data_IF_446677485134
#
_entry.id   IF_446677485134
#
_cell.length_a   1.000
_cell.length_b   1.000
_cell.length_c   1.000
_cell.angle_alpha   90.00
_cell.angle_beta   90.00
_cell.angle_gamma   90.00
#
_symmetry.space_group_name_H-M   'P 1'
#
loop_
_entity.id
_entity.type
_entity.pdbx_description
1 polymer ?
#
# COMPACT_ATOMS: atom_id res chain seq x y z
N UNK A 1 20.61 9.02 -54.52
CA UNK A 1 21.59 8.37 -53.56
C UNK A 1 21.53 8.59 -52.09
N UNK A 2 21.09 7.16 -51.57
CA UNK A 2 21.20 7.17 -50.41
C UNK A 2 22.35 6.56 -49.20
N UNK A 3 22.71 7.35 -48.46
CA UNK A 3 23.55 6.78 -47.44
C UNK A 3 22.89 6.22 -46.33
N UNK A 4 22.97 4.95 -46.03
CA UNK A 4 22.21 4.39 -45.26
C UNK A 4 23.29 4.24 -44.41
N UNK A 5 23.05 4.66 -42.63
CA UNK A 5 24.21 4.81 -41.18
C UNK A 5 23.56 3.37 -40.91
N UNK A 6 24.97 3.03 -40.26
CA UNK A 6 25.04 1.61 -39.77
C UNK A 6 25.02 2.12 -38.73
N UNK A 7 24.51 1.37 -37.52
CA UNK A 7 24.23 0.92 -36.06
C UNK A 7 25.26 0.45 -35.78
N UNK A 8 26.36 0.56 -35.07
CA UNK A 8 27.53 -0.07 -34.55
C UNK A 8 26.76 -1.01 -33.08
N UNK A 9 26.36 -2.06 -33.46
CA UNK A 9 26.16 -3.36 -32.20
C UNK A 9 27.30 -3.18 -30.94
N UNK A 10 27.15 -2.87 -29.90
CA UNK A 10 27.80 -2.69 -28.49
C UNK A 10 27.90 -4.09 -28.21
N UNK A 11 28.93 -4.75 -28.53
CA UNK A 11 29.58 -6.11 -27.77
C UNK A 11 29.53 -5.97 -26.26
N UNK A 12 28.91 -6.32 -25.36
CA UNK A 12 28.50 -6.43 -23.63
C UNK A 12 29.63 -7.93 -23.94
N UNK A 13 30.97 -7.73 -23.04
CA UNK A 13 32.13 -8.72 -22.46
C UNK A 13 31.14 -9.53 -21.33
N UNK A 14 30.52 -10.63 -21.50
CA UNK A 14 30.35 -11.75 -20.83
C UNK A 14 30.91 -12.70 -19.67
N UNK A 15 32.07 -11.60 -19.37
CA UNK A 15 32.88 -12.98 -18.58
C UNK A 15 33.74 -12.28 -17.18
N UNK A 16 32.39 -11.35 -16.70
CA UNK A 16 32.40 -10.96 -15.27
C UNK A 16 31.56 -11.81 -14.56
N UNK A 17 30.48 -12.33 -14.82
CA UNK A 17 29.62 -13.05 -13.84
C UNK A 17 29.85 -14.27 -13.30
N UNK A 18 31.00 -14.74 -13.54
CA UNK A 18 31.39 -16.27 -13.33
C UNK A 18 32.56 -16.24 -12.01
N UNK A 19 33.15 -15.62 -11.80
CA UNK A 19 33.97 -15.23 -10.61
C UNK A 19 33.72 -15.05 -9.36
N UNK A 20 32.45 -13.64 -9.24
CA UNK A 20 32.13 -13.57 -7.79
C UNK A 20 30.95 -14.42 -7.29
N UNK A 21 30.43 -15.16 -7.99
CA UNK A 21 29.56 -16.47 -7.91
C UNK A 21 30.55 -18.03 -7.41
N UNK A 22 31.57 -17.82 -7.60
CA UNK A 22 32.85 -18.48 -7.27
C UNK A 22 33.28 -18.77 -5.65
N UNK A 23 33.66 -17.40 -5.58
CA UNK A 23 34.22 -17.00 -4.15
C UNK A 23 32.96 -17.14 -3.32
N UNK A 24 31.84 -16.67 -3.56
CA UNK A 24 30.55 -16.70 -2.74
C UNK A 24 30.12 -18.17 -2.43
N UNK A 25 30.01 -18.79 -3.14
CA UNK A 25 30.23 -20.48 -2.69
C UNK A 25 31.43 -21.23 -2.20
N UNK A 26 32.31 -20.25 -2.17
CA UNK A 26 33.45 -21.24 -1.11
C UNK A 26 33.43 -21.20 -0.04
N UNK A 27 32.98 -19.14 0.37
CA UNK A 27 32.81 -18.73 1.52
C UNK A 27 31.85 -19.59 2.28
N UNK A 28 30.47 -20.21 2.04
CA UNK A 28 29.51 -20.15 2.23
C UNK A 28 30.17 -22.21 2.85
N UNK A 29 30.45 -22.80 1.98
CA UNK A 29 30.91 -23.79 2.20
C UNK A 29 32.18 -23.97 3.05
N UNK A 30 33.09 -22.91 3.63
CA UNK A 30 33.73 -23.30 4.95
C UNK A 30 33.37 -22.49 6.58
N UNK A 31 32.05 -22.53 5.91
CA UNK A 31 31.64 -21.79 7.06
C UNK A 31 30.45 -23.11 7.73
N UNK A 32 30.69 -24.63 6.48
CA UNK A 32 29.62 -25.37 7.35
C UNK A 32 30.46 -27.00 7.96
N UNK A 33 31.74 -26.76 7.99
CA UNK A 33 32.58 -27.84 8.08
C UNK A 33 33.29 -27.16 9.64
N UNK A 34 32.89 -26.70 10.00
CA UNK A 34 33.29 -26.56 11.48
C UNK A 34 32.29 -27.12 12.58
N UNK A 35 32.59 -28.26 12.64
CA UNK A 35 31.56 -28.78 13.90
C UNK A 35 32.37 -28.56 15.20
N UNK A 36 31.86 -27.86 15.77
CA UNK A 36 31.76 -28.02 17.48
C UNK A 36 31.76 -28.94 18.33
N UNK A 37 31.93 -29.67 18.92
CA UNK A 37 32.23 -31.28 20.23
C UNK A 37 30.65 -30.96 20.47
N UNK A 38 29.88 -32.28 20.40
CA UNK A 38 28.59 -32.29 21.68
C UNK A 38 29.36 -31.87 22.62
N UNK A 39 29.12 -30.88 23.26
CA UNK A 39 29.00 -30.26 24.71
C UNK A 39 27.75 -30.78 25.42
N UNK A 40 26.94 -31.53 26.27
CA UNK A 40 26.14 -31.63 26.78
C UNK A 40 25.24 -30.54 27.94
N UNK A 41 25.91 -29.58 27.37
CA UNK A 41 25.50 -28.39 28.64
C UNK A 41 24.33 -27.22 27.48
N UNK A 42 24.70 -27.60 26.38
CA UNK A 42 23.71 -26.41 25.68
C UNK A 42 22.68 -26.82 25.55
N UNK A 43 21.76 -27.78 25.58
CA UNK A 43 20.50 -28.42 26.32
C UNK A 43 19.74 -27.15 27.00
N UNK A 44 20.29 -26.84 27.62
CA UNK A 44 19.87 -25.89 28.79
C UNK A 44 19.63 -24.37 28.38
N UNK A 45 20.50 -24.04 27.61
CA UNK A 45 20.79 -22.70 27.01
C UNK A 45 19.25 -22.33 26.04
N UNK A 46 18.99 -23.68 25.30
CA UNK A 46 18.13 -23.07 24.64
C UNK A 46 16.49 -22.42 25.13
N UNK A 47 16.24 -22.53 26.36
CA UNK A 47 15.21 -22.18 27.13
C UNK A 47 15.07 -20.74 26.93
N UNK A 48 15.46 -19.80 26.55
CA UNK A 48 15.72 -18.23 26.39
C UNK A 48 14.79 -17.26 25.08
N UNK A 49 13.98 -18.56 24.52
CA UNK A 49 13.48 -17.61 23.36
C UNK A 49 12.41 -16.74 24.37
N UNK A 50 12.79 -15.81 23.91
CA UNK A 50 11.30 -14.90 24.46
C UNK A 50 10.01 -15.09 24.02
N UNK A 51 9.43 -15.74 24.22
CA UNK A 51 8.01 -16.09 23.13
C UNK A 51 7.14 -14.27 24.44
N UNK A 52 6.69 -14.22 23.83
CA UNK A 52 6.22 -12.79 23.90
C UNK A 52 4.68 -13.15 24.61
N UNK A 53 4.47 -12.83 25.72
CA UNK A 53 3.65 -13.21 26.68
C UNK A 53 2.38 -13.28 25.82
N UNK A 54 1.42 -14.48 25.77
CA UNK A 54 -0.26 -14.54 25.44
C UNK A 54 -0.96 -13.12 25.42
N UNK A 55 -0.78 -12.14 26.09
CA UNK A 55 -1.27 -11.17 26.22
C UNK A 55 -0.83 -10.00 25.49
N UNK A 56 0.45 -9.92 25.44
CA UNK A 56 1.51 -9.11 24.53
C UNK A 56 0.54 -8.92 23.62
N UNK A 57 0.61 -10.90 22.59
CA UNK A 57 0.60 -10.89 21.53
C UNK A 57 -1.29 -10.73 21.25
N UNK A 58 -2.23 -11.01 22.07
CA UNK A 58 -3.40 -10.71 21.77
C UNK A 58 -3.53 -9.15 21.13
N UNK A 59 -2.85 -8.34 22.16
CA UNK A 59 -2.86 -6.63 22.26
C UNK A 59 -2.56 -6.41 20.81
N UNK A 60 -1.16 -7.23 20.61
CA UNK A 60 -0.62 -6.79 19.08
C UNK A 60 -1.28 -6.72 17.56
N UNK A 61 -1.91 -7.92 17.62
CA UNK A 61 -3.25 -8.99 16.66
C UNK A 61 -3.99 -7.85 16.37
N UNK A 62 -4.66 -7.38 17.75
CA UNK A 62 -6.49 -7.15 17.98
C UNK A 62 -5.44 -5.26 17.58
N UNK A 63 -4.64 -4.48 17.72
CA UNK A 63 -3.83 -3.27 17.27
C UNK A 63 -4.00 -3.53 15.63
N UNK A 64 -2.97 -4.30 14.85
CA UNK A 64 -2.73 -4.73 13.79
C UNK A 64 -4.25 -4.63 12.99
N UNK A 65 -4.96 -5.53 13.53
CA UNK A 65 -6.31 -5.69 12.86
C UNK A 65 -7.12 -4.02 12.35
N UNK A 66 -7.23 -3.94 13.67
CA UNK A 66 -7.62 -2.51 13.80
C UNK A 66 -7.08 -1.13 12.76
N UNK A 67 -5.92 -1.45 12.10
CA UNK A 67 -4.68 -0.82 11.70
C UNK A 67 -5.11 -1.27 10.49
N UNK A 68 -5.14 -2.07 9.74
CA UNK A 68 -5.66 -2.93 8.81
C UNK A 68 -7.02 -2.65 8.53
N UNK A 69 -8.20 -2.62 9.00
CA UNK A 69 -9.26 -2.50 8.84
C UNK A 69 -9.46 -0.87 8.33
N UNK A 70 -8.98 0.30 8.70
CA UNK A 70 -8.79 1.54 8.69
C UNK A 70 -8.37 1.61 7.73
N UNK A 71 -7.59 1.33 7.12
CA UNK A 71 -6.44 1.43 5.86
C UNK A 71 -7.23 1.06 4.70
N UNK A 72 -8.04 -0.35 4.73
CA UNK A 72 -8.60 -0.88 4.22
C UNK A 72 -10.00 0.02 3.70
N UNK A 73 -11.26 0.52 4.84
CA UNK A 73 -11.84 1.41 4.68
C UNK A 73 -11.74 2.63 3.78
N UNK A 74 -10.25 3.45 4.29
CA UNK A 74 -10.08 4.52 3.95
C UNK A 74 -9.63 4.64 1.80
N UNK A 75 -8.76 3.02 1.48
CA UNK A 75 -8.93 2.66 0.61
C UNK A 75 -10.02 2.43 -0.87
N UNK A 76 -11.27 2.49 0.38
CA UNK A 76 -12.86 2.09 -0.52
C UNK A 76 -13.33 3.26 -0.96
N UNK A 77 -12.94 4.40 0.24
CA UNK A 77 -13.49 5.42 0.04
C UNK A 77 -12.52 6.66 -0.97
N UNK A 78 -11.57 6.11 -0.69
CA UNK A 78 -10.81 7.12 -2.01
C UNK A 78 -10.91 6.17 -3.45
N UNK A 79 -10.77 5.29 -3.22
CA UNK A 79 -10.46 4.42 -4.90
C UNK A 79 -11.84 3.85 -5.20
N UNK A 80 -12.36 2.77 -4.12
CA UNK A 80 -13.47 2.09 -4.44
C UNK A 80 -14.69 2.52 -5.52
N UNK A 81 -14.83 4.17 -4.51
CA UNK A 81 -16.17 4.96 -5.04
C UNK A 81 -16.04 5.00 -6.53
N UNK A 82 -14.55 4.97 -7.03
CA UNK A 82 -14.87 5.47 -8.61
C UNK A 82 -15.33 3.91 -9.14
N UNK A 83 -15.21 3.21 -9.08
CA UNK A 83 -16.07 1.80 -9.35
C UNK A 83 -17.25 1.71 -9.64
N UNK A 84 -17.51 2.63 -8.63
CA UNK A 84 -19.43 2.83 -8.63
C UNK A 84 -20.07 4.09 -9.36
N UNK A 85 -18.89 4.58 -10.00
CA UNK A 85 -19.09 5.98 -11.20
C UNK A 85 -18.88 7.58 -10.67
N UNK A 86 -18.63 7.33 -8.96
CA UNK A 86 -18.50 8.91 -8.64
C UNK A 86 -16.83 9.06 -8.67
N UNK A 87 -17.13 11.03 -8.69
CA UNK A 87 -15.63 11.08 -9.00
C UNK A 87 -14.97 12.25 -7.57
N UNK A 88 -14.39 11.62 -6.68
CA UNK A 88 -13.52 11.94 -5.65
C UNK A 88 -12.68 13.33 -5.78
N UNK A 89 -13.18 14.53 -5.49
CA UNK A 89 -12.38 15.58 -5.69
C UNK A 89 -12.51 16.49 -4.31
N UNK A 90 -10.98 16.82 -4.08
CA UNK A 90 -10.83 18.10 -3.39
C UNK A 90 -11.07 19.42 -3.22
N UNK A 91 -11.54 20.11 -2.04
CA UNK A 91 -12.42 21.09 -2.28
C UNK A 91 -10.75 22.31 -1.44
N UNK A 92 -10.36 22.97 -2.61
CA UNK A 92 -9.33 23.75 -2.43
C UNK A 92 -9.73 24.87 -2.44
N UNK A 93 -10.64 25.67 -2.22
CA UNK A 93 -10.95 27.38 -2.06
C UNK A 93 -12.17 26.94 -0.94
N UNK A 94 -12.35 28.55 -0.47
CA UNK A 94 -13.78 28.66 0.09
C UNK A 94 -14.70 29.02 -0.61
N UNK A 95 -14.80 29.05 -1.91
CA UNK A 95 -15.57 30.17 -2.77
C UNK A 95 -17.36 29.05 -2.22
N UNK A 96 -17.15 27.94 -2.06
CA UNK A 96 -18.73 27.60 -1.96
C UNK A 96 -18.61 27.30 0.16
N UNK A 97 -17.99 28.00 0.66
CA UNK A 97 -18.62 28.17 1.78
C UNK A 97 -19.78 28.91 2.15
N UNK A 98 -20.86 27.97 3.12
CA UNK A 98 -20.56 27.39 4.21
C UNK A 98 -20.49 25.88 3.77
N UNK A 99 -20.93 25.62 2.47
CA UNK A 99 -21.68 24.53 2.16
C UNK A 99 -20.37 23.61 1.75
N UNK A 100 -19.21 23.92 1.43
CA UNK A 100 -18.21 23.00 1.19
C UNK A 100 -16.85 23.72 1.54
N UNK A 101 -16.59 22.71 2.58
CA UNK A 101 -15.51 23.29 3.43
C UNK A 101 -14.15 23.29 2.64
N UNK A 102 -13.40 24.12 3.41
CA UNK A 102 -11.91 23.75 2.19
C UNK A 102 -11.07 22.97 3.26
N UNK A 103 -10.40 22.15 2.17
CA UNK A 103 -9.96 20.42 2.58
C UNK A 103 -11.12 19.37 3.21
N UNK A 104 -12.25 19.55 2.01
CA UNK A 104 -12.83 18.69 1.85
C UNK A 104 -13.05 17.46 0.85
N UNK A 105 -13.27 16.63 0.93
CA UNK A 105 -13.59 15.87 -0.24
C UNK A 105 -15.08 15.55 -0.76
N UNK A 106 -15.30 15.87 -1.90
CA UNK A 106 -16.89 16.00 -2.55
C UNK A 106 -16.40 14.59 -3.73
N UNK A 107 -18.08 14.18 -3.44
CA UNK A 107 -17.56 12.84 -4.36
C UNK A 107 -18.78 13.07 -5.34
N UNK A 108 -18.72 13.42 -6.63
CA UNK A 108 -19.33 14.29 -7.92
C UNK A 108 -19.67 12.98 -8.55
N UNK A 109 -21.44 12.69 -8.78
CA UNK A 109 -22.08 11.94 -9.35
C UNK A 109 -22.03 12.51 -11.59
N UNK A 110 -21.67 11.79 -11.77
CA UNK A 110 -21.81 12.26 -13.36
C UNK A 110 -23.66 12.37 -13.48
N UNK A 111 -24.27 13.44 -14.22
CA UNK A 111 -25.28 13.35 -14.75
C UNK A 111 -25.49 14.48 -16.17
N UNK A 112 -26.51 14.33 -16.23
CA UNK A 112 -26.64 15.25 -17.57
C UNK A 112 -27.14 16.70 -17.34
N UNK A 113 -26.79 17.62 -18.02
CA UNK A 113 -27.09 19.08 -18.08
C UNK A 113 -28.50 18.84 -18.04
N UNK A 114 -29.24 18.36 -18.63
CA UNK A 114 -30.82 18.62 -18.69
C UNK A 114 -31.29 17.77 -16.91
N UNK A 115 -30.68 17.01 -16.19
CA UNK A 115 -30.74 16.62 -14.77
C UNK A 115 -30.66 17.94 -13.95
N UNK A 116 -29.84 18.85 -14.42
CA UNK A 116 -29.48 20.23 -13.48
C UNK A 116 -30.59 21.22 -13.24
N UNK A 117 -30.86 21.88 -11.99
CA UNK A 117 -32.18 22.48 -11.53
C UNK A 117 -31.27 23.80 -11.18
N UNK A 118 -31.63 24.88 -11.36
CA UNK A 118 -31.54 26.25 -10.52
C UNK A 118 -31.27 25.79 -8.85
N UNK A 119 -30.12 26.82 -8.72
CA UNK A 119 -29.74 25.95 -7.06
C UNK A 119 -28.97 25.09 -6.58
N UNK A 120 -28.97 24.35 -7.61
CA UNK A 120 -27.92 22.92 -7.66
C UNK A 120 -26.37 23.19 -7.38
N UNK A 121 -25.91 22.63 -6.74
CA UNK A 121 -24.08 23.27 -6.67
C UNK A 121 -23.29 21.84 -7.97
N UNK A 122 -23.00 22.72 -9.09
CA UNK A 122 -22.22 21.54 -9.98
C UNK A 122 -20.87 21.75 -9.97
N UNK A 123 -20.43 20.64 -10.89
CA UNK A 123 -18.65 20.95 -10.75
C UNK A 123 -18.31 20.60 -12.51
N UNK A 124 -17.40 21.34 -12.84
CA UNK A 124 -17.19 21.68 -13.83
C UNK A 124 -16.04 21.93 -14.38
N UNK A 125 -15.65 21.73 -16.03
CA UNK A 125 -14.31 22.27 -16.27
C UNK A 125 -14.24 23.92 -16.75
N UNK A 126 -13.13 24.53 -16.12
CA UNK A 126 -13.25 25.72 -16.51
C UNK A 126 -12.12 26.16 -17.80
N UNK A 127 -11.24 25.73 -18.02
CA UNK A 127 -10.27 26.12 -19.27
C UNK A 127 -9.98 24.81 -19.61
N UNK A 128 -9.00 25.12 -20.39
CA UNK A 128 -8.33 24.13 -21.70
C UNK A 128 -6.87 22.96 -20.22
N UNK A 129 -6.49 23.74 -19.44
CA UNK A 129 -5.73 23.13 -18.51
C UNK A 129 -6.96 21.87 -17.56
N UNK A 130 -7.84 21.85 -17.82
CA UNK A 130 -9.12 20.46 -17.00
C UNK A 130 -9.33 21.28 -15.60
N UNK A 131 -8.84 22.89 -15.22
CA UNK A 131 -9.06 23.40 -13.85
C UNK A 131 -10.37 22.80 -13.55
N UNK A 132 -10.66 22.28 -12.42
CA UNK A 132 -12.39 22.05 -11.92
C UNK A 132 -12.83 23.20 -10.86
N UNK A 133 -13.96 23.10 -11.25
CA UNK A 133 -14.23 24.32 -10.11
C UNK A 133 -15.98 23.75 -9.97
N UNK A 134 -16.29 24.02 -8.47
CA UNK A 134 -17.78 23.30 -7.87
C UNK A 134 -18.25 25.16 -7.72
N UNK A 135 -19.28 25.34 -8.30
CA UNK A 135 -19.95 26.30 -7.77
C UNK A 135 -21.70 26.19 -8.22
N UNK A 136 -22.71 27.01 -7.32
CA UNK A 136 -24.13 26.96 -7.73
C UNK A 136 -24.27 27.34 -8.84
N UNK A 137 -25.52 26.78 -9.27
CA UNK A 137 -26.14 27.51 -10.76
C UNK A 137 -27.17 28.16 -10.28
N UNK A 138 -27.02 29.37 -10.77
CA UNK A 138 -28.00 30.43 -10.55
C UNK A 138 -29.08 30.90 -11.39
N UNK A 139 -28.83 30.72 -12.79
CA UNK A 139 -29.60 30.85 -14.33
C UNK A 139 -29.06 29.50 -15.13
N UNK A 140 -30.40 28.93 -16.23
CA UNK A 140 -29.74 28.16 -17.02
C UNK A 140 -30.46 29.07 -18.41
N UNK A 141 -29.57 28.65 -19.61
CA UNK A 141 -29.93 29.41 -20.86
C UNK A 141 -29.61 28.13 -21.47
N UNK A 142 -31.34 27.53 -21.57
CA UNK A 142 -30.82 26.24 -22.33
C UNK A 142 -30.96 26.31 -23.97
N UNK A 143 -31.11 27.48 -24.37
CA UNK A 143 -31.11 27.68 -25.71
C UNK A 143 -29.43 27.98 -26.26
N UNK A 144 -28.71 28.56 -25.32
CA UNK A 144 -27.27 28.75 -25.75
C UNK A 144 -26.54 27.48 -24.83
N UNK A 145 -26.82 26.64 -24.17
CA UNK A 145 -26.38 25.63 -23.42
C UNK A 145 -25.90 25.56 -22.56
N UNK A 146 -25.65 26.95 -21.77
CA UNK A 146 -25.01 27.67 -20.50
C UNK A 146 -25.60 27.34 -19.58
N UNK A 147 -24.67 27.16 -18.53
CA UNK A 147 -25.12 27.37 -16.71
C UNK A 147 -24.58 28.98 -16.21
N UNK A 148 -25.04 29.93 -15.68
CA UNK A 148 -25.09 31.09 -14.98
C UNK A 148 -24.26 30.58 -13.53
N UNK A 149 -23.28 30.47 -13.00
CA UNK A 149 -22.78 29.94 -11.45
C UNK A 149 -22.31 30.87 -11.12
N UNK A 150 -21.92 30.72 -9.71
CA UNK A 150 -21.57 31.63 -8.58
C UNK A 150 -21.54 30.47 -7.07
N UNK A 151 -20.15 31.27 -6.56
CA UNK A 151 -20.01 30.51 -5.17
C UNK A 151 -20.74 31.08 -3.89
N UNK A 152 -20.81 30.09 -3.53
CA UNK A 152 -21.81 30.48 -2.37
C UNK A 152 -21.18 31.52 -1.37
N UNK A 153 -19.73 31.70 -0.87
CA UNK A 153 -19.19 32.77 -0.52
C UNK A 153 -18.51 34.11 -1.57
N UNK A 154 -19.02 33.98 -2.99
CA UNK A 154 -18.78 35.05 -3.69
C UNK A 154 -19.84 36.20 -3.66
N UNK A 155 -19.32 37.49 -3.75
CA UNK A 155 -20.41 38.44 -3.65
C UNK A 155 -21.65 38.37 -4.99
N UNK A 156 -20.97 38.54 -5.88
CA UNK A 156 -20.74 38.50 -7.62
C UNK A 156 -21.03 36.99 -8.24
N UNK A 157 -21.98 36.72 -9.22
CA UNK A 157 -21.89 35.34 -10.19
C UNK A 157 -20.36 35.58 -10.93
N UNK A 158 -20.31 34.46 -11.83
CA UNK A 158 -18.69 33.98 -12.45
C UNK A 158 -19.30 35.03 -13.49
N UNK A 159 -18.13 35.92 -14.05
CA UNK A 159 -18.05 36.45 -14.90
C UNK A 159 -17.83 35.72 -16.40
N UNK A 160 -17.95 34.41 -16.61
CA UNK A 160 -17.87 33.69 -17.88
C UNK A 160 -19.03 32.67 -18.05
N UNK A 161 -19.94 32.08 -18.72
CA UNK A 161 -20.76 31.48 -18.82
C UNK A 161 -20.36 29.99 -18.47
N UNK A 162 -20.98 28.82 -18.20
CA UNK A 162 -20.04 27.53 -18.28
C UNK A 162 -21.19 26.41 -19.04
N UNK A 163 -20.61 26.10 -20.35
CA UNK A 163 -20.86 25.25 -21.57
C UNK A 163 -21.18 24.30 -20.96
N UNK A 164 -22.70 23.27 -20.90
CA UNK A 164 -23.34 22.07 -20.77
C UNK A 164 -22.36 21.22 -21.07
N UNK A 165 -21.19 20.97 -22.02
CA UNK A 165 -20.55 19.70 -22.10
C UNK A 165 -19.06 19.98 -21.49
N UNK A 166 -19.08 20.96 -20.47
CA UNK A 166 -17.79 21.00 -19.54
C UNK A 166 -18.40 20.44 -18.13
N UNK A 167 -19.98 20.09 -18.72
CA UNK A 167 -20.19 19.32 -16.52
C UNK A 167 -19.65 18.56 -16.75
N UNK A 168 -19.00 18.12 -15.49
CA UNK A 168 -18.60 16.42 -15.04
C UNK A 168 -19.72 15.97 -14.13
N UNK A 169 -20.44 16.67 -13.52
CA UNK A 169 -21.47 16.20 -12.24
C UNK A 169 -22.29 17.02 -11.39
N UNK A 170 -22.94 16.70 -10.55
CA UNK A 170 -23.15 17.06 -9.03
C UNK A 170 -22.97 16.79 -7.89
N UNK A 171 -22.17 17.53 -7.06
CA UNK A 171 -22.03 16.93 -5.57
C UNK A 171 -22.64 16.03 -4.77
N UNK A 172 -23.00 14.83 -4.49
CA UNK A 172 -23.71 13.88 -3.92
C UNK A 172 -23.48 14.00 -2.21
N UNK A 173 -22.42 14.09 -1.67
CA UNK A 173 -21.77 13.36 -0.87
C UNK A 173 -20.27 14.51 -0.39
N UNK A 174 -20.15 14.92 0.92
CA UNK A 174 -19.10 15.82 1.61
C UNK A 174 -18.37 14.82 2.48
N UNK A 175 -17.30 14.83 2.63
CA UNK A 175 -16.43 14.46 4.02
C UNK A 175 -15.50 15.29 4.39
N UNK A 176 -15.56 16.02 5.78
CA UNK A 176 -14.66 17.29 5.99
C UNK A 176 -13.63 16.68 5.88
N UNK A 177 -12.24 17.16 5.91
CA UNK A 177 -11.34 17.72 5.82
C UNK A 177 -10.29 16.11 5.44
N UNK A 178 -11.26 14.81 4.73
CA UNK A 178 -10.82 14.09 3.87
C UNK A 178 -9.56 14.37 2.90
N UNK A 179 -9.91 15.44 2.07
CA UNK A 179 -9.36 16.29 1.03
C UNK A 179 -7.74 16.07 1.30
N UNK A 180 -7.93 16.44 2.10
CA UNK A 180 -6.19 17.13 2.95
C UNK A 180 -5.42 15.43 3.01
N UNK A 181 -5.99 14.95 3.44
CA UNK A 181 -5.52 12.96 3.14
C UNK A 181 -5.29 12.39 1.60
N UNK A 182 -6.60 12.71 1.14
CA UNK A 182 -6.50 12.06 -0.62
C UNK A 182 -5.48 13.58 -1.36
N UNK A 183 -5.15 14.90 -1.24
CA UNK A 183 -4.82 15.46 -1.78
C UNK A 183 -2.55 15.15 -1.05
N UNK A 184 -2.90 14.86 -0.30
CA UNK A 184 -1.72 14.48 0.58
C UNK A 184 -0.88 13.20 -0.36
N UNK A 185 -1.76 12.00 -0.14
CA UNK A 185 -1.85 10.58 -0.65
C UNK A 185 -1.36 10.92 -1.78
N UNK A 186 -1.71 11.50 -3.36
CA UNK A 186 -1.52 11.94 -4.06
C UNK A 186 -0.34 12.56 -5.09
N UNK A 187 0.30 13.30 -3.93
CA UNK A 187 1.15 14.07 -4.54
C UNK A 187 2.45 13.69 -4.05
N UNK A 188 3.53 13.91 -4.08
CA UNK A 188 5.34 13.16 -3.25
C UNK A 188 4.74 14.54 -2.33
N UNK A 189 6.13 14.27 -1.07
CA UNK A 189 6.45 12.63 -1.18
C UNK A 189 5.45 11.94 -0.11
N UNK A 190 4.18 12.47 0.08
CA UNK A 190 3.22 11.95 1.11
C UNK A 190 2.79 10.53 -0.06
N UNK A 191 2.66 10.41 -1.03
CA UNK A 191 2.60 8.82 -2.18
C UNK A 191 3.79 7.60 -1.87
N UNK A 192 4.71 8.29 -1.81
CA UNK A 192 6.10 7.39 -1.45
C UNK A 192 5.70 6.62 0.60
N UNK A 193 5.67 7.93 1.04
CA UNK A 193 5.05 7.32 2.80
C UNK A 193 4.27 6.62 2.74
N UNK A 194 3.23 6.86 2.21
CA UNK A 194 1.77 6.27 2.17
C UNK A 194 2.13 4.62 1.44
N UNK A 195 2.79 4.28 0.45
CA UNK A 195 3.24 2.99 0.01
C UNK A 195 4.55 2.25 1.24
N UNK A 196 5.39 3.33 1.15
CA UNK A 196 6.22 2.41 2.61
C UNK A 196 5.40 2.29 3.96
N UNK A 197 4.48 3.06 4.15
CA UNK A 197 3.73 2.41 5.16
C UNK A 197 2.82 1.19 5.16
N UNK A 198 2.04 1.34 3.90
CA UNK A 198 1.48 -0.12 3.23
C UNK A 198 2.22 -0.96 3.25
N UNK A 199 3.66 -1.09 2.93
CA UNK A 199 4.52 -2.23 2.80
C UNK A 199 4.86 -2.61 4.24
N UNK A 200 5.56 -1.83 5.20
CA UNK A 200 5.51 -1.89 6.76
C UNK A 200 4.18 -2.51 7.36
N UNK A 201 2.91 -2.37 6.97
CA UNK A 201 1.84 -2.71 7.84
C UNK A 201 1.60 -4.10 7.01
N UNK A 202 2.02 -4.48 6.24
CA UNK A 202 2.27 -5.67 5.21
C UNK A 202 2.86 -6.48 5.93
N UNK A 203 4.19 -6.19 5.96
CA UNK A 203 5.34 -7.17 6.47
C UNK A 203 4.85 -7.23 8.27
N UNK A 204 4.78 -6.14 8.94
CA UNK A 204 4.06 -6.15 10.64
C UNK A 204 3.20 -7.67 10.61
N UNK A 205 2.11 -7.66 9.22
CA UNK A 205 1.10 -8.46 9.72
C UNK A 205 1.84 -9.85 9.75
N UNK A 206 2.67 -10.47 8.00
CA UNK A 206 2.96 -11.33 7.74
C UNK A 206 3.95 -12.05 8.49
N UNK A 207 4.85 -11.40 8.95
CA UNK A 207 6.63 -11.86 9.25
C UNK A 207 6.00 -12.37 10.71
N UNK A 208 5.52 -12.10 11.78
CA UNK A 208 5.55 -13.14 12.80
C UNK A 208 4.78 -14.37 12.36
N UNK A 209 3.79 -14.61 11.67
CA UNK A 209 3.41 -15.45 11.04
C UNK A 209 4.28 -16.93 10.50
N UNK A 210 5.22 -15.57 9.37
CA UNK A 210 5.70 -16.66 8.87
C UNK A 210 7.09 -17.19 9.84
N UNK A 211 7.71 -15.88 10.89
CA UNK A 211 8.97 -17.21 11.76
C UNK A 211 8.48 -18.26 12.30
N UNK A 212 6.82 -18.12 12.67
CA UNK A 212 6.89 -18.69 13.44
C UNK A 212 6.35 -20.36 12.89
N UNK A 213 5.98 -20.31 11.37
CA UNK A 213 5.60 -21.39 10.40
C UNK A 213 7.13 -22.25 10.24
N UNK A 214 7.72 -21.30 10.13
CA UNK A 214 9.77 -21.63 10.26
C UNK A 214 9.96 -21.88 11.21
N UNK A 215 10.02 -21.40 12.11
CA UNK A 215 10.77 -22.17 13.52
C UNK A 215 9.82 -23.72 14.20
N UNK A 216 8.40 -23.97 13.56
CA UNK A 216 7.81 -24.98 13.67
C UNK A 216 8.37 -25.98 12.59
N UNK A 217 8.45 -25.56 11.63
CA UNK A 217 8.94 -26.60 10.26
C UNK A 217 10.65 -26.96 10.78
N UNK A 218 11.66 -26.10 11.34
CA UNK A 218 12.68 -26.87 11.74
C UNK A 218 12.50 -27.45 13.27
N UNK A 219 11.18 -27.40 14.28
CA UNK A 219 10.91 -28.31 15.11
C UNK A 219 10.72 -29.62 14.77
N UNK A 220 10.09 -29.71 13.51
CA UNK A 220 9.71 -30.91 13.46
C UNK A 220 10.45 -31.93 12.62
N UNK A 221 12.00 -30.76 11.82
CA UNK A 221 12.20 -31.54 11.08
C UNK A 221 13.64 -32.27 12.22
N UNK A 222 13.65 -31.39 13.06
CA UNK A 222 14.56 -31.87 14.30
C UNK A 222 14.26 -33.17 14.84
N UNK A 223 12.68 -32.88 14.79
CA UNK A 223 12.02 -34.09 16.00
C UNK A 223 12.04 -35.63 14.93
N UNK A 224 12.02 -35.50 13.73
CA UNK A 224 12.14 -36.67 12.74
C UNK A 224 13.69 -37.28 12.78
N UNK A 225 14.17 -36.26 12.51
CA UNK A 225 15.86 -36.29 12.79
C UNK A 225 16.36 -37.36 13.77
N UNK A 226 15.55 -37.13 14.86
CA UNK A 226 16.19 -37.71 16.40
C UNK A 226 14.95 -38.92 15.99
N UNK A 227 14.34 -39.13 15.22
CA UNK A 227 13.22 -40.38 15.20
C UNK A 227 13.68 -41.35 14.53
N UNK A 228 14.54 -40.94 13.55
CA UNK A 228 15.48 -41.72 12.47
C UNK A 228 16.51 -42.02 12.72
N UNK A 229 17.06 -41.83 13.66
CA UNK A 229 18.50 -42.13 14.41
C UNK A 229 18.27 -43.13 15.48
N UNK A 230 17.55 -44.23 15.94
CA UNK A 230 17.30 -45.11 17.01
C UNK A 230 18.52 -46.01 17.11
N UNK A 231 19.20 -46.23 16.07
CA UNK A 231 20.62 -46.97 15.82
C UNK A 231 21.91 -46.76 16.42
N UNK A 232 22.26 -45.28 16.37
CA UNK A 232 23.01 -44.90 16.70
C UNK A 232 23.07 -44.43 18.38
N UNK A 233 22.08 -44.75 18.89
CA UNK A 233 21.78 -44.78 20.29
C UNK A 233 21.93 -46.35 20.72
N UNK A 234 22.03 -47.33 20.23
CA UNK A 234 21.83 -48.96 20.45
C UNK A 234 23.47 -49.25 20.71
N UNK A 235 24.07 -48.74 19.90
CA UNK A 235 25.54 -48.75 19.40
C UNK A 235 26.71 -47.92 20.55
N UNK A 236 25.89 -46.78 21.06
CA UNK A 236 26.71 -45.66 22.06
C UNK A 236 26.81 -46.62 23.41
N UNK A 237 25.35 -47.61 23.60
CA UNK A 237 24.78 -48.21 24.79
C UNK A 237 26.25 -49.87 25.10
N UNK A 238 26.32 -50.31 23.92
CA UNK A 238 27.28 -51.66 23.80
C UNK A 238 28.70 -51.27 23.99
N UNK A 239 28.85 -50.06 23.73
CA UNK A 239 30.56 -50.09 23.86
C UNK A 239 31.24 -49.47 25.32
N UNK A 240 29.83 -49.00 26.03
CA UNK A 240 30.35 -49.16 27.68
C UNK A 240 30.40 -50.12 28.63
N UNK A 241 29.99 -51.23 27.93
CA UNK A 241 30.58 -52.77 28.35
C UNK A 241 31.80 -53.58 28.65
N UNK A 242 32.53 -53.02 27.54
CA UNK A 242 33.41 -53.98 27.55
C UNK A 242 34.73 -53.36 28.54
N UNK A 243 35.05 -52.66 29.04
CA UNK A 243 35.79 -52.18 30.04
C UNK A 243 35.74 -52.12 31.10
N UNK A 244 35.22 -53.41 31.75
CA UNK A 244 35.35 -53.81 32.87
C UNK A 244 35.40 -55.30 33.27
N UNK A 245 36.60 -55.78 33.04
CA UNK A 245 37.39 -56.72 33.81
C UNK A 245 38.82 -56.81 33.71
#
# INVERSE_FOLDING_TARGET
>A
TERAETIPTVFAPRACYNHACFQIGQAVAGVLEHRPGSNRGDAAKRKGRTEMPKQVQKVWNAVTTVLVVLVVILALLLVGVRLVGFRPMCVLSGSMEPTYHTGSLIYVRPCAPEDVQVGDPITFVVNEELDVVTHRVVSIDAENQHFYTKGDANAAPDGAPVYFKNLIGRPVFTIPYLGYVSHWISNPPGMYLAIALALVLILLTFLPDMLRKASEADARDAARRAQADPQHRADAGKSGKHLGN
#
